data_IF_982570361504
#
_entry.id   IF_982570361504
#
_cell.length_a   1.000
_cell.length_b   1.000
_cell.length_c   1.000
_cell.angle_alpha   90.00
_cell.angle_beta   90.00
_cell.angle_gamma   90.00
#
_symmetry.space_group_name_H-M   'P 1'
#
loop_
_entity.id
_entity.type
_entity.pdbx_description
1 polymer ?
#
# COMPACT_ATOMS: atom_id res chain seq x y z
N UNK A 1 23.61 -6.14 -10.49
CA UNK A 1 21.94 -5.39 -10.10
C UNK A 1 21.53 -6.70 -9.74
N UNK A 2 22.11 -6.81 -8.15
CA UNK A 2 21.48 -7.86 -7.43
C UNK A 2 20.72 -7.17 -6.03
N UNK A 3 21.80 -5.86 -5.83
CA UNK A 3 20.91 -5.39 -4.25
C UNK A 3 19.46 -5.03 -4.58
N UNK A 4 18.94 -4.83 -5.32
CA UNK A 4 17.28 -4.23 -5.70
C UNK A 4 16.24 -5.57 -5.24
N UNK A 5 16.74 -6.85 -5.57
CA UNK A 5 16.06 -8.07 -5.50
C UNK A 5 16.15 -8.51 -3.96
N UNK A 6 17.17 -7.80 -3.12
CA UNK A 6 17.58 -8.78 -1.88
C UNK A 6 16.54 -7.82 -1.33
N UNK A 7 16.36 -6.51 -0.87
CA UNK A 7 15.55 -5.45 -0.63
C UNK A 7 14.50 -5.45 -0.30
N UNK A 8 13.89 -6.29 -1.75
CA UNK A 8 12.63 -6.52 -1.53
C UNK A 8 12.18 -7.74 -1.04
N UNK A 9 12.75 -8.66 -1.33
CA UNK A 9 12.67 -10.26 -0.26
C UNK A 9 12.65 -10.13 1.05
N UNK A 10 13.77 -8.74 1.44
CA UNK A 10 14.05 -8.94 2.88
C UNK A 10 12.89 -7.40 3.83
N UNK A 11 12.49 -6.98 3.17
CA UNK A 11 11.34 -6.18 3.50
C UNK A 11 10.02 -7.07 3.44
N UNK A 12 9.66 -7.97 2.14
CA UNK A 12 8.55 -8.55 2.21
C UNK A 12 8.53 -9.76 3.29
N UNK A 13 9.97 -10.22 3.56
CA UNK A 13 9.90 -11.06 4.80
C UNK A 13 9.87 -10.92 6.35
N UNK A 14 10.24 -9.80 6.47
CA UNK A 14 10.08 -8.67 7.33
C UNK A 14 8.83 -8.23 7.82
N UNK A 15 7.88 -7.74 6.77
CA UNK A 15 5.97 -7.83 6.85
C UNK A 15 5.28 -8.72 6.77
N UNK A 16 5.93 -10.23 6.23
CA UNK A 16 5.33 -11.46 6.80
C UNK A 16 5.45 -11.96 8.19
N UNK A 17 6.01 -11.79 8.71
CA UNK A 17 6.62 -12.53 10.06
C UNK A 17 6.09 -11.51 10.96
N UNK A 18 5.82 -9.93 10.81
CA UNK A 18 5.14 -9.01 11.04
C UNK A 18 3.83 -9.77 11.38
N UNK A 19 3.04 -10.01 10.56
CA UNK A 19 1.83 -10.50 10.30
C UNK A 19 1.52 -11.59 10.77
N UNK A 20 2.09 -12.16 11.06
CA UNK A 20 2.09 -13.44 12.14
C UNK A 20 2.08 -13.40 13.26
N UNK A 21 3.10 -12.53 13.68
CA UNK A 21 3.44 -12.12 15.10
C UNK A 21 1.31 -11.76 15.27
N UNK A 22 1.47 -10.67 14.58
CA UNK A 22 0.03 -9.74 14.53
C UNK A 22 -0.99 -10.93 15.02
N UNK A 23 -1.15 -11.57 13.78
CA UNK A 23 -2.38 -12.32 13.93
C UNK A 23 -2.16 -13.23 14.96
N UNK A 24 -1.33 -14.28 15.83
CA UNK A 24 -1.00 -14.69 17.08
C UNK A 24 -1.11 -14.02 18.08
N UNK A 25 -1.13 -13.04 18.12
CA UNK A 25 -1.07 -11.60 19.42
C UNK A 25 -3.20 -11.31 19.34
N UNK A 26 -3.41 -10.96 17.92
CA UNK A 26 -4.77 -10.84 17.81
C UNK A 26 -6.22 -12.62 18.50
N UNK A 27 -5.00 -13.41 18.00
CA UNK A 27 -5.68 -14.65 18.24
C UNK A 27 -5.62 -14.73 19.85
N UNK A 28 -4.91 -14.64 20.52
CA UNK A 28 -4.28 -14.65 21.76
C UNK A 28 -5.00 -14.06 23.13
N UNK A 29 -5.44 -12.49 22.76
CA UNK A 29 -5.94 -11.76 23.27
C UNK A 29 -7.50 -11.77 23.10
N UNK A 30 -8.18 -11.64 24.66
CA UNK A 30 -9.52 -11.05 24.46
C UNK A 30 -9.99 -9.65 24.81
N UNK A 31 -8.46 -8.76 24.79
CA UNK A 31 -8.33 -7.08 25.32
C UNK A 31 -9.27 -6.58 24.17
N UNK A 32 -9.75 -5.91 23.88
CA UNK A 32 -10.42 -5.30 22.95
C UNK A 32 -9.67 -4.17 22.22
N UNK A 33 -8.62 -3.57 23.33
CA UNK A 33 -7.54 -2.62 22.86
C UNK A 33 -6.87 -3.21 21.91
N UNK A 34 -6.23 -4.45 22.75
CA UNK A 34 -5.52 -5.11 22.03
C UNK A 34 -5.73 -5.58 20.74
N UNK A 35 -6.80 -5.99 20.34
CA UNK A 35 -7.54 -6.92 19.24
C UNK A 35 -7.74 -5.12 18.27
N UNK A 36 -7.86 -3.50 18.15
CA UNK A 36 -7.71 -2.48 17.97
C UNK A 36 -6.64 -2.25 17.18
N UNK A 37 -5.47 -2.10 18.18
CA UNK A 37 -4.60 -1.92 18.12
C UNK A 37 -3.52 -2.88 16.80
N UNK A 38 -3.44 -4.28 17.01
CA UNK A 38 -3.61 -5.32 15.63
C UNK A 38 -4.20 -4.96 14.62
N UNK A 39 -5.26 -4.90 14.47
CA UNK A 39 -5.98 -4.56 13.68
C UNK A 39 -5.55 -3.07 12.79
N UNK A 40 -5.08 -2.34 13.72
CA UNK A 40 -4.44 -0.87 12.77
C UNK A 40 -3.22 -1.35 12.44
N UNK A 41 -2.13 -1.76 13.05
CA UNK A 41 -1.06 -2.60 12.71
C UNK A 41 -0.90 -3.64 11.53
N UNK A 42 -1.71 -4.44 10.91
CA UNK A 42 -2.42 -5.21 9.98
C UNK A 42 -2.90 -4.21 8.79
N UNK A 43 -3.66 -3.44 9.14
CA UNK A 43 -4.10 -2.42 8.23
C UNK A 43 -2.58 -1.95 7.64
N UNK A 44 -1.81 -1.32 8.45
CA UNK A 44 -0.78 -0.76 8.09
C UNK A 44 0.23 -1.34 7.23
N UNK A 45 0.79 -2.76 7.77
CA UNK A 45 1.48 -3.75 6.66
C UNK A 45 1.14 -3.74 5.44
N UNK A 46 -0.42 -4.04 5.20
CA UNK A 46 -0.98 -4.20 4.39
C UNK A 46 -1.00 -2.64 3.02
N UNK A 47 -0.79 -1.60 3.89
CA UNK A 47 -0.99 -0.72 2.99
C UNK A 47 0.29 -0.34 2.39
N UNK A 48 1.39 -0.83 3.37
CA UNK A 48 3.04 -0.20 2.75
C UNK A 48 3.02 -1.27 1.33
N UNK A 49 2.87 -2.28 1.66
CA UNK A 49 2.41 -3.18 0.37
C UNK A 49 2.32 -3.21 -0.61
N UNK A 50 0.68 -2.82 -0.36
CA UNK A 50 -0.11 -1.92 -2.06
C UNK A 50 0.42 -0.74 -2.04
N UNK A 51 1.13 0.23 -1.53
CA UNK A 51 1.89 1.80 -1.82
C UNK A 51 2.72 1.39 -2.70
N UNK A 52 3.99 0.14 -2.20
CA UNK A 52 5.23 0.13 -2.86
C UNK A 52 4.61 -0.99 -4.54
N UNK A 53 3.64 -1.39 -4.49
CA UNK A 53 2.97 -1.28 -5.70
C UNK A 53 2.93 -0.41 -7.02
N UNK A 54 1.74 0.47 -6.21
CA UNK A 54 1.43 1.65 -6.39
C UNK A 54 2.65 2.14 -7.11
N UNK A 55 3.70 2.53 -6.04
CA UNK A 55 4.93 3.35 -6.80
C UNK A 55 5.45 2.54 -8.07
N UNK A 56 5.46 1.47 -7.76
CA UNK A 56 5.94 0.57 -9.06
C UNK A 56 5.70 1.25 -10.30
N UNK A 57 4.16 1.09 -10.10
CA UNK A 57 3.20 1.41 -11.49
C UNK A 57 3.03 2.91 -11.52
N UNK A 58 3.62 3.80 -10.88
CA UNK A 58 3.70 5.63 -11.23
C UNK A 58 5.10 5.64 -12.02
N UNK A 59 6.05 4.90 -11.29
CA UNK A 59 7.63 4.78 -11.51
C UNK A 59 7.20 4.24 -13.43
N UNK A 60 6.95 3.33 -13.35
CA UNK A 60 6.73 2.96 -14.91
C UNK A 60 6.34 3.45 -15.92
N UNK A 61 4.84 4.63 -15.61
CA UNK A 61 4.51 5.16 -16.13
C UNK A 61 4.92 6.22 -16.09
N UNK A 62 6.00 6.84 -15.51
CA UNK A 62 6.75 8.16 -15.90
C UNK A 62 8.02 8.01 -17.07
N UNK A 63 8.87 6.59 -16.37
CA UNK A 63 9.72 6.54 -17.35
C UNK A 63 9.26 5.73 -19.16
N UNK A 64 7.86 5.56 -18.99
CA UNK A 64 6.93 5.71 -20.44
C UNK A 64 7.25 6.50 -20.97
N UNK A 65 6.38 7.83 -20.41
CA UNK A 65 5.42 9.34 -20.49
C UNK A 65 6.66 10.50 -20.91
N UNK A 66 7.90 10.24 -19.59
CA UNK A 66 8.12 11.51 -19.02
C UNK A 66 8.06 11.86 -18.16
N UNK A 67 6.67 11.35 -17.77
CA UNK A 67 6.25 12.42 -16.96
C UNK A 67 5.30 11.60 -15.31
N UNK A 68 5.29 12.67 -14.59
CA UNK A 68 4.34 11.90 -13.77
C UNK A 68 2.88 11.91 -14.15
N UNK A 69 1.82 10.62 -13.72
CA UNK A 69 0.93 10.64 -14.05
C UNK A 69 -0.25 11.62 -13.02
N UNK A 70 -1.06 12.26 -13.62
CA UNK A 70 -1.41 13.68 -13.06
C UNK A 70 -3.36 13.40 -12.41
N UNK A 71 -3.53 12.23 -12.52
CA UNK A 71 -4.48 11.65 -12.27
C UNK A 71 -4.71 9.69 -11.86
N UNK A 72 -5.31 9.30 -11.13
CA UNK A 72 -5.72 8.01 -11.46
C UNK A 72 -5.48 7.47 -12.23
N UNK A 73 -6.60 8.12 -13.41
CA UNK A 73 -7.24 7.84 -14.22
C UNK A 73 -6.48 7.39 -15.29
N UNK A 74 -4.94 8.18 -16.05
CA UNK A 74 -3.82 7.65 -16.42
C UNK A 74 -3.19 6.22 -16.32
N UNK A 75 -3.25 6.32 -15.15
CA UNK A 75 -2.31 5.09 -14.92
C UNK A 75 -3.66 3.64 -14.31
N UNK A 76 -4.91 4.05 -14.48
CA UNK A 76 -5.82 2.97 -13.90
C UNK A 76 -5.90 1.51 -14.44
N UNK A 77 -5.60 1.25 -15.67
CA UNK A 77 -5.13 0.07 -16.59
C UNK A 77 -4.46 -0.51 -15.92
N UNK A 78 -3.21 0.00 -15.53
CA UNK A 78 -1.83 -0.47 -14.82
C UNK A 78 -1.82 -0.57 -13.51
N UNK A 79 -2.37 -0.24 -12.90
CA UNK A 79 -3.19 -0.50 -11.47
C UNK A 79 -3.41 -2.03 -11.36
N UNK A 80 -5.24 -2.03 -12.15
CA UNK A 80 -5.87 -3.18 -12.52
C UNK A 80 -4.74 -4.25 -12.96
N UNK A 81 -3.88 -4.21 -13.92
CA UNK A 81 -3.39 -5.25 -14.01
C UNK A 81 -2.36 -5.55 -13.20
N UNK A 82 -1.55 -4.57 -11.93
CA UNK A 82 -1.30 -5.50 -10.83
C UNK A 82 -1.91 -5.80 -10.06
N UNK A 83 -3.13 -5.38 -10.04
CA UNK A 83 -4.14 -6.51 -8.80
C UNK A 83 -4.39 -5.43 -7.76
N UNK A 84 -4.20 -4.30 -7.84
CA UNK A 84 -4.54 -3.08 -6.86
C UNK A 84 -5.79 -3.29 -6.73
N UNK A 85 -6.82 -2.86 -5.76
CA UNK A 85 -8.03 -2.72 -5.80
C UNK A 85 -8.46 -1.22 -6.13
N UNK A 86 -9.22 -1.27 -6.71
CA UNK A 86 -9.92 0.28 -7.40
C UNK A 86 -11.33 0.81 -6.66
N UNK A 87 -11.91 1.82 -6.71
CA UNK A 87 -13.10 2.48 -5.96
C UNK A 87 -13.77 2.64 -7.71
N UNK A 88 -14.86 3.62 -7.26
CA UNK A 88 -16.00 3.56 -9.14
C UNK A 88 -15.14 4.49 -9.68
N UNK A 89 -14.35 5.36 -8.97
CA UNK A 89 -13.59 6.50 -9.53
C UNK A 89 -12.25 6.43 -10.48
N UNK A 90 -11.93 4.55 -10.13
CA UNK A 90 -10.76 4.21 -10.39
C UNK A 90 -9.57 4.87 -9.48
N UNK A 91 -10.00 5.09 -8.38
CA UNK A 91 -8.45 5.70 -7.66
C UNK A 91 -8.24 4.61 -6.76
N UNK A 92 -7.13 4.08 -6.41
CA UNK A 92 -6.92 2.99 -5.28
C UNK A 92 -6.91 3.35 -4.09
N UNK A 93 -7.49 2.17 -3.91
CA UNK A 93 -8.20 2.04 -1.74
C UNK A 93 -7.32 1.69 -1.14
N UNK A 94 -6.87 1.90 0.10
CA UNK A 94 -6.37 1.25 1.24
C UNK A 94 -6.92 0.36 1.76
N UNK A 95 -6.68 -0.27 2.77
CA UNK A 95 -7.09 -1.83 3.75
C UNK A 95 -8.41 -1.07 4.11
N UNK A 96 -8.66 0.08 4.66
CA UNK A 96 -10.17 0.53 5.15
C UNK A 96 -11.09 1.06 4.17
N UNK A 97 -10.92 1.07 3.11
CA UNK A 97 -11.34 1.34 1.28
C UNK A 97 -10.69 3.05 1.50
N UNK A 98 -10.47 3.43 1.91
CA UNK A 98 -10.69 5.02 2.13
C UNK A 98 -9.26 5.23 0.43
N UNK A 99 -10.00 6.13 -0.39
CA UNK A 99 -8.95 6.28 -1.37
C UNK A 99 -7.47 6.94 -1.14
N UNK A 100 -6.56 6.20 -1.61
CA UNK A 100 -4.90 6.76 -1.62
C UNK A 100 -4.82 8.27 -2.35
N UNK A 101 -4.08 9.09 -1.44
CA UNK A 101 -3.70 10.37 -2.39
C UNK A 101 -2.61 10.23 -3.28
N UNK A 102 -2.66 10.57 -4.68
CA UNK A 102 -1.78 11.11 -5.18
C UNK A 102 -0.96 12.12 -5.08
N UNK A 103 0.72 11.96 -4.98
CA UNK A 103 1.84 12.95 -4.73
C UNK A 103 1.60 13.69 -5.85
N UNK A 104 1.20 14.24 -6.52
CA UNK A 104 1.21 15.23 -7.99
C UNK A 104 2.95 15.81 -7.98
N UNK A 105 4.07 15.54 -8.76
CA UNK A 105 5.02 16.37 -8.92
C UNK A 105 5.80 15.38 -8.15
N UNK A 106 5.72 14.09 -7.51
CA UNK A 106 6.60 13.41 -6.82
C UNK A 106 6.52 11.91 -7.29
N UNK A 107 5.66 11.79 -8.17
CA UNK A 107 5.06 10.54 -8.59
C UNK A 107 5.00 9.11 -7.84
N UNK A 108 4.52 9.75 -6.28
CA UNK A 108 4.28 9.07 -5.09
C UNK A 108 2.99 8.89 -4.73
N UNK A 109 2.71 7.97 -3.98
CA UNK A 109 0.88 7.87 -3.40
C UNK A 109 1.95 7.86 -1.58
N UNK A 110 0.26 8.72 -1.15
CA UNK A 110 0.62 8.52 0.78
C UNK A 110 -1.31 8.26 0.97
N UNK A 111 -1.03 7.82 2.03
CA UNK A 111 -2.50 7.75 2.67
C UNK A 111 -3.19 9.29 3.00
N UNK A 112 -4.69 9.15 2.72
CA UNK A 112 -5.34 10.16 2.83
C UNK A 112 -5.62 10.79 4.02
N UNK A 113 -5.64 11.64 4.50
CA UNK A 113 -5.68 12.36 5.97
C UNK A 113 -6.27 12.02 6.40
N UNK A 114 -7.80 11.59 5.76
CA UNK A 114 -8.75 10.84 6.31
C UNK A 114 -8.90 9.25 6.65
N UNK A 115 -7.48 8.96 6.36
CA UNK A 115 -7.22 7.34 6.66
C UNK A 115 -7.25 7.00 7.89
N UNK A 116 -7.87 5.97 8.27
CA UNK A 116 -7.93 5.15 9.94
C UNK A 116 -6.28 4.60 9.89
N UNK A 117 -5.72 4.48 8.46
CA UNK A 117 -4.65 3.29 8.87
C UNK A 117 -3.65 4.38 9.26
N UNK A 118 -2.75 3.74 10.02
CA UNK A 118 -1.73 4.24 10.61
C UNK A 118 -0.72 4.74 9.65
N UNK A 119 0.05 5.90 9.40
CA UNK A 119 1.33 6.19 8.68
C UNK A 119 2.75 5.40 9.67
#
# INVERSE_FOLDING_TARGET
>A
MAAISARMKAEGGATAAAREMYVHLYEASDDLNVKDMVEKQLMRLDSLDERAKIRQVLSDYAKSTGRCAASWKEVAAALRAARVRLDVSSAPTDPSNTPYRLITGGCDVDLDDNSPVPH
#
